data_IF_032589073821
#
_entry.id   IF_032589073821
#
_cell.length_a   1.000
_cell.length_b   1.000
_cell.length_c   1.000
_cell.angle_alpha   90.00
_cell.angle_beta   90.00
_cell.angle_gamma   90.00
#
_symmetry.space_group_name_H-M   'P 1'
#
loop_
_entity.id
_entity.type
_entity.pdbx_description
1 polymer ?
#
# COMPACT_ATOMS: atom_id res chain seq x y z
N UNK A 1 -26.90 22.43 48.91
CA UNK A 1 -26.02 22.50 48.25
C UNK A 1 -24.67 22.05 49.12
N UNK A 2 -24.57 21.38 50.00
CA UNK A 2 -23.04 21.66 50.86
C UNK A 2 -22.95 19.57 50.19
N UNK A 3 -23.56 18.77 49.40
CA UNK A 3 -23.79 16.86 48.64
C UNK A 3 -22.98 17.39 47.78
N UNK A 4 -23.15 18.22 47.19
CA UNK A 4 -22.82 18.59 45.67
C UNK A 4 -20.84 18.89 45.60
N UNK A 5 -20.64 19.55 46.78
CA UNK A 5 -19.21 20.38 46.71
C UNK A 5 -18.22 19.64 47.12
N UNK A 6 -18.84 18.58 47.98
CA UNK A 6 -17.75 16.88 48.35
C UNK A 6 -17.98 16.07 47.29
N UNK A 7 -18.70 16.18 46.24
CA UNK A 7 -18.96 15.08 45.05
C UNK A 7 -17.55 15.58 44.22
N UNK A 8 -17.67 16.98 43.47
CA UNK A 8 -16.60 17.72 42.69
C UNK A 8 -15.68 17.95 43.48
N UNK A 9 -15.40 17.92 44.70
CA UNK A 9 -14.11 17.63 44.99
C UNK A 9 -12.61 16.29 45.35
N UNK A 10 -13.67 15.54 45.33
CA UNK A 10 -13.15 14.06 45.35
C UNK A 10 -13.02 13.99 43.96
N UNK A 11 -13.49 13.90 43.17
CA UNK A 11 -13.59 14.03 41.38
C UNK A 11 -12.47 14.48 41.19
N UNK A 12 -12.25 15.85 41.20
CA UNK A 12 -11.07 16.63 40.74
C UNK A 12 -9.75 16.26 41.09
N UNK A 13 -9.71 15.62 42.25
CA UNK A 13 -8.44 15.22 42.94
C UNK A 13 -7.90 14.38 42.26
N UNK A 14 -9.01 13.08 41.49
CA UNK A 14 -8.66 11.79 41.17
C UNK A 14 -8.13 12.18 39.96
N UNK A 15 -8.97 12.93 38.79
CA UNK A 15 -8.34 13.30 37.45
C UNK A 15 -6.78 14.00 37.42
N UNK A 16 -6.70 14.98 38.09
CA UNK A 16 -5.06 15.44 38.72
C UNK A 16 -4.29 14.15 39.02
N UNK A 17 -4.65 13.61 39.77
CA UNK A 17 -3.87 12.48 40.32
C UNK A 17 -3.76 11.47 39.29
N UNK A 18 -4.65 11.16 38.52
CA UNK A 18 -4.54 10.35 37.44
C UNK A 18 -4.19 10.87 35.86
N UNK A 19 -4.10 12.23 35.33
CA UNK A 19 -3.21 12.92 34.79
C UNK A 19 -1.99 12.76 34.62
N UNK A 20 -1.51 13.07 36.35
CA UNK A 20 -0.13 13.13 36.79
C UNK A 20 0.20 11.61 36.51
N UNK A 21 -0.23 10.60 36.90
CA UNK A 21 -0.03 9.80 36.93
C UNK A 21 0.35 8.71 35.06
N UNK A 22 -0.33 9.37 34.13
CA UNK A 22 -0.21 9.25 33.08
C UNK A 22 0.83 10.09 32.45
N UNK A 23 1.65 10.87 32.77
CA UNK A 23 2.51 12.01 32.32
C UNK A 23 3.72 10.98 32.97
N UNK A 24 3.99 10.49 33.99
CA UNK A 24 4.70 9.62 34.65
C UNK A 24 4.76 7.87 34.10
N UNK A 25 3.93 8.02 33.29
CA UNK A 25 3.79 6.81 32.88
C UNK A 25 4.42 6.95 31.07
N UNK A 26 4.76 8.12 30.30
CA UNK A 26 5.36 8.21 29.13
C UNK A 26 7.01 8.17 30.09
N UNK A 27 7.86 8.98 31.20
CA UNK A 27 8.50 8.46 31.50
C UNK A 27 8.93 7.06 31.56
N UNK A 28 8.17 6.32 32.22
CA UNK A 28 8.68 5.36 32.79
C UNK A 28 8.72 3.94 31.71
N UNK A 29 7.76 4.07 30.82
CA UNK A 29 7.66 3.32 29.49
C UNK A 29 8.98 3.47 28.99
N UNK A 30 8.90 5.10 28.24
CA UNK A 30 10.35 5.01 27.76
C UNK A 30 11.45 4.83 28.56
N UNK A 31 11.69 4.89 29.65
CA UNK A 31 13.07 4.13 30.49
C UNK A 31 12.95 2.91 30.28
N UNK A 32 11.51 2.00 30.21
CA UNK A 32 11.87 0.74 30.57
C UNK A 32 11.93 0.29 28.71
N UNK A 33 11.54 1.12 27.68
CA UNK A 33 11.53 0.91 26.44
C UNK A 33 12.97 0.99 25.42
N UNK A 34 14.02 2.07 26.01
CA UNK A 34 15.32 2.31 26.47
C UNK A 34 15.99 1.21 26.45
N UNK A 35 15.96 0.50 27.61
CA UNK A 35 16.68 -0.04 28.30
C UNK A 35 16.25 -1.85 27.29
N UNK A 36 15.41 -1.70 26.78
CA UNK A 36 15.05 -2.89 25.97
C UNK A 36 15.66 -2.55 24.48
N UNK A 37 15.63 -1.48 24.26
CA UNK A 37 16.66 -1.23 23.03
C UNK A 37 17.76 -1.32 23.12
N UNK A 38 18.40 -0.81 24.20
CA UNK A 38 19.84 -1.23 24.76
C UNK A 38 20.43 -2.14 24.80
N UNK A 39 19.33 -3.43 25.21
CA UNK A 39 19.66 -4.89 25.24
C UNK A 39 19.81 -4.98 23.52
N UNK A 40 18.99 -4.81 22.71
CA UNK A 40 18.21 -5.47 20.98
C UNK A 40 19.83 -4.63 20.58
N UNK A 41 20.39 -3.55 21.23
CA UNK A 41 21.76 -2.95 19.97
C UNK A 41 22.84 -3.68 20.74
N UNK A 42 23.14 -3.64 22.30
CA UNK A 42 24.50 -4.11 22.63
C UNK A 42 24.54 -6.05 22.59
N UNK A 43 23.41 -6.66 22.88
CA UNK A 43 23.39 -8.26 22.53
C UNK A 43 22.94 -8.98 21.51
N UNK A 44 22.78 -7.96 20.79
CA UNK A 44 21.71 -9.01 18.88
C UNK A 44 22.86 -7.65 18.20
N UNK A 45 22.73 -6.59 17.87
CA UNK A 45 23.40 -5.91 16.98
C UNK A 45 24.92 -6.20 16.86
N UNK A 46 25.77 -5.55 18.40
CA UNK A 46 26.66 -5.47 18.82
C UNK A 46 27.53 -6.70 18.50
N UNK A 47 27.33 -7.94 18.95
CA UNK A 47 28.40 -9.11 19.26
C UNK A 47 28.70 -9.15 17.35
N UNK A 48 30.30 -9.73 17.56
CA UNK A 48 30.86 -10.07 16.62
C UNK A 48 30.40 -11.52 16.01
N UNK A 49 30.07 -12.30 16.91
CA UNK A 49 29.78 -13.52 16.61
C UNK A 49 28.25 -13.95 15.99
N UNK A 50 27.61 -12.98 15.96
CA UNK A 50 26.06 -12.92 15.21
C UNK A 50 26.38 -12.15 14.04
N UNK A 51 27.14 -11.28 14.06
CA UNK A 51 27.30 -10.68 12.05
C UNK A 51 28.34 -11.23 11.69
N UNK A 52 29.03 -12.73 12.15
CA UNK A 52 29.82 -13.38 11.08
C UNK A 52 28.70 -14.37 10.77
N UNK A 53 27.38 -14.21 11.62
CA UNK A 53 26.29 -15.47 10.13
C UNK A 53 25.56 -14.62 9.52
N UNK A 54 25.86 -13.49 9.27
CA UNK A 54 24.81 -12.58 8.28
C UNK A 54 25.89 -12.00 7.27
N UNK A 55 25.22 -11.64 5.95
CA UNK A 55 25.85 -10.96 5.02
C UNK A 55 25.39 -9.92 5.55
N UNK A 56 26.18 -8.83 5.07
CA UNK A 56 25.96 -7.58 5.44
C UNK A 56 24.48 -7.10 4.69
N UNK A 57 23.95 -6.99 3.80
CA UNK A 57 22.53 -6.95 3.39
C UNK A 57 21.34 -7.46 4.42
N UNK A 58 21.79 -8.54 4.80
CA UNK A 58 20.78 -9.27 5.80
C UNK A 58 21.00 -8.70 7.02
N UNK A 59 22.13 -8.51 7.42
CA UNK A 59 22.30 -7.54 8.83
C UNK A 59 21.82 -6.37 8.77
N UNK A 60 22.05 -5.63 7.61
CA UNK A 60 21.26 -4.04 7.35
C UNK A 60 19.59 -4.06 7.53
N UNK A 61 19.11 -5.16 6.87
CA UNK A 61 17.43 -5.39 6.43
C UNK A 61 17.38 -5.73 8.10
N UNK A 62 17.61 -6.84 8.63
CA UNK A 62 17.07 -7.26 10.30
C UNK A 62 17.24 -5.96 11.43
N UNK A 63 18.30 -5.51 10.77
CA UNK A 63 18.27 -4.32 12.52
C UNK A 63 18.19 -2.39 11.32
N UNK A 64 17.89 -2.61 10.19
CA UNK A 64 17.72 -1.32 10.05
C UNK A 64 18.53 0.09 10.69
N UNK A 65 17.99 1.03 10.98
CA UNK A 65 18.34 1.84 11.68
C UNK A 65 18.02 1.92 13.57
N UNK A 66 18.42 0.72 13.76
CA UNK A 66 17.92 0.54 15.16
C UNK A 66 18.84 1.21 16.32
N UNK A 67 20.01 1.60 16.10
CA UNK A 67 21.00 2.50 16.73
C UNK A 67 20.36 3.70 16.94
N UNK A 68 20.08 4.68 15.15
CA UNK A 68 19.52 5.91 15.66
C UNK A 68 18.35 6.10 16.18
N UNK A 69 17.26 5.13 16.45
CA UNK A 69 15.83 4.86 17.31
C UNK A 69 16.01 5.17 18.57
N UNK A 70 17.26 4.26 19.03
CA UNK A 70 17.73 4.32 20.51
C UNK A 70 18.44 5.51 20.96
N UNK A 71 18.91 6.31 19.93
CA UNK A 71 20.30 7.41 20.41
C UNK A 71 18.57 8.60 20.18
N UNK A 72 17.60 9.08 20.06
CA UNK A 72 16.35 9.13 19.75
C UNK A 72 15.53 9.00 21.09
N UNK A 73 15.85 7.86 21.13
CA UNK A 73 15.04 7.32 22.27
C UNK A 73 15.84 7.86 23.73
N UNK A 74 16.99 7.25 23.91
CA UNK A 74 18.03 8.52 24.78
C UNK A 74 17.65 9.88 25.12
N UNK A 75 17.81 10.29 23.73
CA UNK A 75 17.73 11.96 24.02
C UNK A 75 16.65 12.29 24.75
N UNK A 76 15.31 12.15 24.12
CA UNK A 76 13.75 11.80 24.54
C UNK A 76 13.64 11.75 25.88
N UNK A 77 14.38 10.67 26.87
CA UNK A 77 14.43 10.58 28.39
C UNK A 77 15.05 11.29 28.91
N UNK A 78 16.28 11.53 28.35
CA UNK A 78 17.17 12.89 29.53
C UNK A 78 16.44 14.23 29.56
N UNK A 79 15.66 14.51 28.43
CA UNK A 79 14.74 15.71 28.38
C UNK A 79 13.45 15.13 29.36
N UNK A 80 13.16 14.47 29.14
CA UNK A 80 11.96 13.89 30.34
C UNK A 80 12.43 14.25 31.71
N UNK A 81 13.58 13.04 31.95
CA UNK A 81 14.11 13.27 33.18
C UNK A 81 14.67 14.93 33.82
N UNK A 82 15.24 15.40 32.85
CA UNK A 82 15.33 16.94 33.49
C UNK A 82 14.35 17.67 33.45
N UNK A 83 12.95 17.81 33.06
CA UNK A 83 11.18 18.14 33.29
C UNK A 83 11.28 17.72 34.58
N UNK A 84 11.50 16.45 34.73
CA UNK A 84 11.23 15.82 36.58
C UNK A 84 11.73 16.68 37.50
N UNK A 85 13.49 16.59 37.07
CA UNK A 85 14.13 17.25 38.14
C UNK A 85 14.02 18.73 38.45
N UNK A 86 13.43 19.50 37.31
CA UNK A 86 13.10 20.95 37.63
C UNK A 86 11.80 21.07 38.30
N UNK A 87 11.07 20.08 37.83
CA UNK A 87 9.31 19.77 38.91
C UNK A 87 9.07 18.50 38.40
N UNK A 88 9.06 18.26 40.11
CA UNK A 88 7.96 17.20 40.64
C UNK A 88 6.77 17.11 39.93
N UNK A 89 6.06 17.74 40.05
CA UNK A 89 4.35 18.18 38.98
C UNK A 89 4.68 18.76 38.32
N UNK A 90 4.71 17.50 37.23
CA UNK A 90 5.17 17.68 36.03
C UNK A 90 3.68 18.45 35.09
N UNK A 91 3.38 19.99 34.51
CA UNK A 91 1.95 20.03 34.70
C UNK A 91 2.30 19.97 32.71
N UNK A 92 3.11 19.71 32.08
CA UNK A 92 3.03 19.49 30.48
C UNK A 92 4.25 18.83 29.80
N UNK A 93 4.11 17.85 29.57
CA UNK A 93 4.96 17.06 28.23
C UNK A 93 5.05 17.11 26.54
N UNK A 94 3.77 18.21 26.48
CA UNK A 94 3.50 18.33 25.04
C UNK A 94 4.80 18.99 23.93
N UNK A 95 5.25 19.98 24.91
CA UNK A 95 6.43 20.86 24.26
C UNK A 95 7.73 19.95 24.02
N UNK A 96 7.66 18.76 24.74
CA UNK A 96 8.94 18.32 24.73
C UNK A 96 8.87 16.94 23.57
N UNK A 97 7.56 16.30 23.78
CA UNK A 97 7.20 15.44 22.35
C UNK A 97 7.21 16.60 20.80
N UNK A 98 6.63 17.66 21.12
CA UNK A 98 6.78 18.67 19.51
C UNK A 98 8.46 18.54 19.33
N UNK A 99 9.26 19.23 20.45
CA UNK A 99 10.46 19.23 20.32
C UNK A 99 10.67 17.74 19.52
N UNK A 100 10.72 16.71 19.77
CA UNK A 100 11.51 15.37 19.35
C UNK A 100 10.81 14.85 18.12
N UNK A 101 9.42 15.44 17.29
CA UNK A 101 8.90 15.10 16.71
C UNK A 101 9.66 14.70 15.72
N UNK A 102 9.95 15.84 15.11
CA UNK A 102 10.98 15.90 13.96
C UNK A 102 11.74 14.12 14.10
N UNK A 103 12.93 14.26 15.51
CA UNK A 103 13.51 12.92 15.04
C UNK A 103 12.93 11.77 14.98
N UNK A 104 11.71 11.80 15.89
CA UNK A 104 10.99 10.35 15.74
C UNK A 104 10.48 10.13 14.30
N UNK A 105 10.26 11.03 14.09
CA UNK A 105 9.98 10.70 12.16
C UNK A 105 10.74 10.52 11.55
N UNK A 106 11.83 11.15 11.64
CA UNK A 106 13.24 10.74 10.81
C UNK A 106 13.84 9.32 11.11
N UNK A 107 13.19 8.69 12.12
CA UNK A 107 14.09 7.15 12.50
C UNK A 107 12.99 6.53 12.48
N UNK A 108 12.08 6.42 13.06
CA UNK A 108 10.53 5.26 13.40
C UNK A 108 10.39 5.37 11.97
N UNK A 109 10.11 6.24 11.09
CA UNK A 109 9.77 5.76 9.66
C UNK A 109 10.18 4.99 8.53
N UNK A 110 11.75 4.86 8.49
CA UNK A 110 12.26 4.06 7.90
C UNK A 110 12.38 2.67 8.61
N UNK A 111 12.41 2.88 9.80
CA UNK A 111 12.45 1.46 10.79
C UNK A 111 11.35 0.49 10.32
N UNK A 112 10.27 1.34 10.62
CA UNK A 112 8.55 0.67 11.07
C UNK A 112 8.45 0.36 9.37
N UNK A 113 8.50 0.93 8.38
CA UNK A 113 8.36 0.50 7.02
C UNK A 113 9.40 -0.59 6.64
N UNK A 114 10.37 -1.02 7.05
CA UNK A 114 11.02 -2.41 7.09
C UNK A 114 10.48 -3.26 7.72
N UNK A 115 10.17 -3.01 8.63
CA UNK A 115 9.43 -3.93 9.84
C UNK A 115 8.79 -5.78 9.12
N UNK A 116 8.51 -5.89 8.37
CA UNK A 116 7.76 -6.75 7.54
C UNK A 116 9.00 -7.28 6.79
N UNK A 117 10.39 -6.75 6.27
CA UNK A 117 11.45 -7.75 5.74
C UNK A 117 11.95 -7.99 6.88
N UNK A 118 12.27 -7.17 7.90
CA UNK A 118 13.14 -7.64 8.83
C UNK A 118 12.08 -9.13 10.09
N UNK A 119 10.72 -8.98 9.62
CA UNK A 119 10.68 -10.29 10.01
C UNK A 119 10.30 -11.46 9.35
N UNK A 120 10.35 -11.36 7.64
CA UNK A 120 10.26 -12.25 6.84
C UNK A 120 11.96 -12.86 6.86
N UNK A 121 12.74 -12.10 7.25
CA UNK A 121 14.16 -12.08 6.88
C UNK A 121 14.56 -13.14 8.27
N UNK A 122 14.27 -12.47 9.18
CA UNK A 122 14.25 -12.97 11.17
C UNK A 122 13.84 -14.30 10.69
N UNK A 123 12.43 -14.77 10.14
CA UNK A 123 11.42 -16.16 9.80
C UNK A 123 12.51 -17.22 9.04
N UNK A 124 13.09 -16.64 7.96
CA UNK A 124 14.10 -17.50 7.24
C UNK A 124 15.00 -18.35 7.26
N UNK A 125 15.86 -17.10 8.08
CA UNK A 125 17.10 -16.69 9.16
C UNK A 125 17.11 -18.64 10.28
N UNK A 126 16.12 -18.45 10.94
CA UNK A 126 15.55 -19.14 11.90
C UNK A 126 15.12 -20.44 11.29
N UNK A 127 14.82 -20.85 9.88
CA UNK A 127 14.15 -22.06 9.14
C UNK A 127 16.15 -22.61 8.55
N UNK A 128 16.72 -21.85 8.36
CA UNK A 128 17.67 -21.90 6.80
C UNK A 128 19.02 -21.64 7.23
N UNK A 129 19.42 -21.27 8.42
CA UNK A 129 20.52 -20.78 9.05
C UNK A 129 21.14 -21.14 10.20
N UNK A 130 21.50 -22.70 10.41
CA UNK A 130 21.84 -23.32 11.71
C UNK A 130 22.94 -22.44 12.19
N UNK A 131 24.19 -22.07 12.06
CA UNK A 131 24.92 -20.71 12.57
C UNK A 131 24.49 -19.68 13.54
N UNK A 132 23.20 -19.04 12.72
CA UNK A 132 22.41 -17.91 13.01
C UNK A 132 21.50 -18.23 14.12
N UNK A 133 20.55 -19.67 13.82
CA UNK A 133 19.92 -19.97 15.03
C UNK A 133 21.02 -20.30 16.29
N UNK A 134 21.78 -20.75 16.34
CA UNK A 134 22.78 -21.41 17.29
C UNK A 134 23.16 -19.94 18.08
N UNK A 135 23.67 -18.92 17.25
CA UNK A 135 24.28 -18.23 18.30
C UNK A 135 23.26 -17.21 19.05
N UNK A 136 22.26 -16.37 17.66
CA UNK A 136 20.79 -16.25 18.78
C UNK A 136 20.43 -17.34 19.85
N UNK A 137 20.46 -18.48 19.77
CA UNK A 137 19.28 -19.23 21.23
C UNK A 137 20.66 -18.86 22.31
N UNK A 138 21.70 -18.70 21.86
CA UNK A 138 22.70 -18.45 22.86
C UNK A 138 22.61 -17.28 23.92
N UNK A 139 22.56 -16.28 22.65
CA UNK A 139 22.24 -14.61 23.36
C UNK A 139 20.65 -14.75 24.36
N UNK A 140 19.81 -15.05 23.69
CA UNK A 140 18.22 -15.22 23.87
C UNK A 140 18.79 -15.74 25.70
N UNK A 141 19.72 -16.54 25.90
CA UNK A 141 19.75 -17.41 27.01
C UNK A 141 20.53 -16.27 27.89
N UNK A 142 20.79 -15.24 27.59
CA UNK A 142 21.75 -14.51 28.74
C UNK A 142 20.65 -13.28 29.61
N UNK A 143 20.58 -13.22 30.63
CA UNK A 143 19.66 -12.97 31.64
C UNK A 143 19.78 -11.15 31.32
N UNK A 144 20.58 -10.60 30.59
CA UNK A 144 20.06 -9.20 30.26
C UNK A 144 18.74 -9.39 28.84
N UNK A 145 18.40 -10.66 28.53
CA UNK A 145 17.27 -10.56 27.40
C UNK A 145 15.89 -10.54 28.47
N UNK A 146 15.96 -11.15 29.49
CA UNK A 146 14.72 -11.60 30.48
C UNK A 146 13.85 -13.19 29.68
N UNK A 147 14.36 -14.04 28.63
CA UNK A 147 14.38 -14.88 27.94
C UNK A 147 13.22 -14.24 26.86
N UNK A 148 13.25 -13.09 26.87
CA UNK A 148 12.52 -12.48 25.41
C UNK A 148 13.31 -12.87 23.69
N UNK A 149 12.94 -13.23 22.88
CA UNK A 149 13.65 -14.26 21.92
C UNK A 149 14.01 -12.21 21.17
N UNK A 150 14.94 -12.81 20.10
CA UNK A 150 15.22 -11.61 19.20
C UNK A 150 13.87 -10.95 18.45
N UNK A 151 12.69 -11.39 17.86
CA UNK A 151 11.74 -11.08 17.36
C UNK A 151 11.09 -9.83 18.36
N UNK A 152 10.77 -9.97 19.93
CA UNK A 152 10.68 -9.06 20.75
C UNK A 152 10.96 -7.72 20.71
N UNK A 153 12.45 -8.03 20.76
CA UNK A 153 13.38 -6.68 20.59
C UNK A 153 12.93 -6.21 19.02
N UNK A 154 12.74 -6.75 17.77
CA UNK A 154 13.16 -5.96 16.82
C UNK A 154 11.72 -5.16 16.54
N UNK A 155 9.93 -5.60 17.10
CA UNK A 155 8.60 -4.74 16.88
C UNK A 155 8.79 -3.74 17.98
N UNK A 156 9.55 -3.50 18.95
CA UNK A 156 9.76 -2.49 19.77
C UNK A 156 9.16 -1.07 19.69
N UNK A 157 10.17 -0.37 18.27
CA UNK A 157 10.15 0.58 17.67
C UNK A 157 7.87 1.04 16.86
N UNK A 158 7.80 0.10 16.67
CA UNK A 158 6.41 0.11 16.19
C UNK A 158 5.47 0.15 17.21
N UNK A 159 6.00 -0.77 18.08
CA UNK A 159 4.79 -0.59 19.37
C UNK A 159 5.31 0.82 20.53
N UNK A 160 6.30 1.28 20.29
CA UNK A 160 6.77 2.32 20.96
C UNK A 160 5.75 3.56 20.35
N UNK A 161 5.89 4.24 19.10
CA UNK A 161 5.45 5.20 18.77
C UNK A 161 4.16 4.89 18.98
N UNK A 162 3.29 4.19 18.06
CA UNK A 162 1.75 4.10 18.49
C UNK A 162 1.54 3.87 19.66
N UNK A 163 1.94 3.36 21.06
CA UNK A 163 1.49 3.81 22.23
C UNK A 163 1.87 4.75 22.97
N UNK A 164 2.61 5.72 22.31
CA UNK A 164 3.22 7.29 22.91
C UNK A 164 1.96 8.08 22.50
N UNK A 165 1.24 7.71 21.39
CA UNK A 165 0.47 8.23 20.88
C UNK A 165 -0.99 8.12 21.98
N UNK A 166 -1.29 6.82 22.38
CA UNK A 166 -2.44 6.43 22.90
C UNK A 166 -2.27 6.89 24.84
N UNK A 167 -1.08 6.94 24.99
CA UNK A 167 -0.67 7.91 26.22
C UNK A 167 -0.92 9.16 26.26
N UNK A 168 -0.24 9.89 25.46
CA UNK A 168 -0.79 11.34 25.02
C UNK A 168 -2.42 11.43 24.71
N UNK A 169 -3.28 10.54 24.18
CA UNK A 169 -4.34 10.46 24.06
C UNK A 169 -5.29 10.53 25.21
N UNK A 170 -4.68 9.36 26.37
CA UNK A 170 -5.15 9.36 27.98
C UNK A 170 -5.33 10.63 28.31
N UNK A 171 -3.86 11.58 28.14
CA UNK A 171 -3.73 12.83 28.86
C UNK A 171 -4.15 13.55 28.65
N UNK A 172 -4.65 14.03 27.14
CA UNK A 172 -5.79 14.59 27.04
C UNK A 172 -7.70 14.65 27.19
N UNK A 173 -7.78 13.16 27.94
CA UNK A 173 -8.82 12.99 28.47
C UNK A 173 -8.99 12.69 30.02
N UNK A 174 -7.75 13.47 30.11
CA UNK A 174 -7.96 13.41 31.78
C UNK A 174 -7.20 15.07 32.18
N UNK A 175 -7.63 15.57 30.91
CA UNK A 175 -6.97 17.09 31.09
C UNK A 175 -8.21 18.19 31.60
N UNK A 176 -8.18 19.15 32.28
CA UNK A 176 -9.63 19.84 32.23
C UNK A 176 -9.57 21.01 30.85
N UNK A 177 -10.55 20.68 29.97
CA UNK A 177 -10.89 21.62 28.69
C UNK A 177 -10.78 23.28 28.23
N UNK A 178 -10.39 23.33 29.56
CA UNK A 178 -10.03 25.20 29.79
C UNK A 178 -8.79 24.88 30.15
N UNK A 179 -7.91 24.29 30.08
CA UNK A 179 -6.37 24.07 30.42
C UNK A 179 -5.70 24.84 29.24
N UNK A 180 -4.65 25.66 29.27
CA UNK A 180 -3.48 26.29 28.03
C UNK A 180 -2.94 25.11 27.52
N UNK A 181 -2.79 24.28 28.54
CA UNK A 181 -2.12 23.14 27.69
C UNK A 181 -2.70 22.65 26.46
N UNK A 182 -4.15 22.72 26.63
CA UNK A 182 -4.54 21.38 25.32
C UNK A 182 -4.30 21.85 24.33
N UNK A 183 -4.42 22.67 23.36
CA UNK A 183 -4.36 22.80 21.99
C UNK A 183 -2.11 22.70 21.81
N UNK A 184 -1.71 22.87 22.23
CA UNK A 184 -0.15 22.14 22.68
C UNK A 184 0.01 20.75 22.68
N UNK A 185 -0.99 20.05 23.35
CA UNK A 185 -1.09 18.48 23.85
C UNK A 185 -1.51 17.99 22.51
N UNK A 186 -2.93 18.65 22.26
CA UNK A 186 -3.63 18.25 20.85
C UNK A 186 -2.92 18.36 19.72
N UNK A 187 -1.64 19.15 19.55
CA UNK A 187 -0.47 19.24 18.59
C UNK A 187 0.41 18.37 18.71
N UNK A 188 0.64 17.66 19.71
CA UNK A 188 2.00 16.56 20.32
C UNK A 188 0.97 15.61 19.27
N UNK A 189 -0.30 14.87 19.56
CA UNK A 189 -0.92 13.98 19.59
C UNK A 189 -0.85 13.95 17.93
N UNK A 190 -1.36 15.35 17.32
CA UNK A 190 -1.24 15.13 16.08
C UNK A 190 0.26 14.82 15.22
N UNK A 191 0.92 15.48 16.05
CA UNK A 191 2.56 15.17 14.80
C UNK A 191 2.87 13.24 15.40
N UNK A 192 2.84 12.96 16.34
CA UNK A 192 2.80 11.29 16.40
C UNK A 192 1.93 10.39 15.84
N UNK A 193 0.86 11.40 15.76
CA UNK A 193 -0.56 10.55 14.63
C UNK A 193 -0.19 10.22 13.36
N UNK A 194 0.45 11.60 13.06
CA UNK A 194 1.22 11.74 11.63
C UNK A 194 2.15 10.58 10.85
N UNK A 195 3.30 10.61 11.94
CA UNK A 195 4.41 9.60 11.73
C UNK A 195 3.53 8.09 11.74
N UNK A 196 2.94 7.73 12.65
CA UNK A 196 2.37 6.47 12.50
C UNK A 196 1.15 6.44 11.01
N UNK A 197 0.63 7.75 10.77
CA UNK A 197 0.02 7.40 9.24
C UNK A 197 1.14 7.50 8.14
N UNK A 198 2.06 8.16 8.05
CA UNK A 198 2.72 7.80 7.34
C UNK A 198 3.97 6.39 6.98
N UNK A 199 4.08 5.69 8.45
CA UNK A 199 4.31 4.39 8.64
C UNK A 199 3.89 3.02 7.43
N UNK A 200 2.21 3.73 7.75
CA UNK A 200 1.47 2.63 7.40
C UNK A 200 0.85 2.77 5.59
N UNK A 201 0.94 4.26 5.10
CA UNK A 201 1.19 4.77 4.20
C UNK A 201 2.39 3.97 3.07
N UNK A 202 3.55 4.11 3.68
CA UNK A 202 5.44 3.92 3.76
C UNK A 202 5.08 2.12 2.90
N UNK A 203 4.47 1.36 4.07
CA UNK A 203 3.95 -0.01 3.95
C UNK A 203 3.44 -0.40 3.13
N UNK A 204 2.24 0.06 2.53
CA UNK A 204 1.30 0.04 1.36
C UNK A 204 2.18 0.24 0.27
N UNK A 205 2.23 1.66 0.06
CA UNK A 205 3.30 1.91 -1.08
C UNK A 205 4.61 1.08 -1.49
N UNK A 206 5.23 0.69 -0.79
CA UNK A 206 6.00 -0.63 -0.83
C UNK A 206 6.07 -2.02 -0.68
N UNK A 207 4.93 -2.18 -0.65
CA UNK A 207 4.02 -3.46 -1.16
C UNK A 207 3.76 -3.65 -2.50
N UNK A 208 3.26 -1.91 -2.77
CA UNK A 208 2.62 -2.12 -4.07
C UNK A 208 3.29 -1.87 -5.61
N UNK A 209 4.87 -1.45 -4.95
CA UNK A 209 6.25 -1.18 -5.81
C UNK A 209 6.64 -2.80 -5.85
N UNK A 210 6.55 -3.62 -4.62
CA UNK A 210 6.81 -5.22 -5.21
C UNK A 210 5.92 -5.63 -6.37
N UNK A 211 5.00 -5.63 -5.81
CA UNK A 211 3.86 -6.17 -7.19
C UNK A 211 4.45 -5.27 -8.65
N UNK A 212 4.87 -4.20 -8.49
CA UNK A 212 4.94 -3.69 -10.13
C UNK A 212 6.35 -4.28 -10.07
N UNK A 213 7.72 -4.31 -9.16
CA UNK A 213 9.07 -5.14 -9.37
C UNK A 213 8.88 -6.56 -10.02
N UNK A 214 8.06 -7.46 -9.59
CA UNK A 214 7.60 -8.67 -9.84
C UNK A 214 6.70 -8.72 -11.39
N UNK A 215 5.76 -8.20 -11.65
CA UNK A 215 5.13 -7.56 -12.97
C UNK A 215 6.20 -7.41 -13.97
N UNK A 216 6.92 -6.01 -13.70
CA UNK A 216 8.58 -5.47 -14.14
C UNK A 216 8.78 -7.06 -15.21
N UNK A 217 9.43 -8.33 -13.76
CA UNK A 217 10.37 -9.04 -14.83
C UNK A 217 9.81 -10.12 -15.03
N UNK A 218 8.18 -9.67 -15.03
CA UNK A 218 7.28 -10.89 -16.17
C UNK A 218 7.28 -10.35 -17.61
N UNK A 219 7.30 -9.27 -17.37
CA UNK A 219 6.52 -8.38 -18.72
C UNK A 219 7.49 -8.06 -19.70
N UNK A 220 7.46 -8.62 -21.29
CA UNK A 220 7.90 -8.40 -22.29
C UNK A 220 7.39 -7.35 -23.50
N UNK A 221 7.98 -6.71 -23.57
CA UNK A 221 7.85 -5.65 -24.66
C UNK A 221 8.45 -6.24 -26.30
N UNK A 222 7.95 -6.75 -27.23
CA UNK A 222 8.76 -7.47 -28.31
C UNK A 222 8.29 -6.41 -28.93
N UNK A 223 6.72 -6.35 -29.50
CA UNK A 223 6.34 -5.67 -31.08
C UNK A 223 5.88 -3.78 -30.78
N UNK A 224 5.67 -3.56 -29.14
CA UNK A 224 5.66 -2.24 -28.69
C UNK A 224 7.12 -1.68 -27.96
N UNK A 225 6.38 -0.22 -28.40
CA UNK A 225 7.59 0.42 -27.16
C UNK A 225 7.83 0.02 -25.97
N UNK A 226 8.86 0.29 -25.68
CA UNK A 226 9.04 -0.22 -23.98
C UNK A 226 8.62 0.94 -23.14
N UNK A 227 7.90 0.81 -21.82
CA UNK A 227 7.71 1.70 -21.23
C UNK A 227 8.06 1.02 -19.65
N UNK A 228 8.37 2.08 -18.61
CA UNK A 228 9.31 1.08 -17.41
C UNK A 228 7.91 1.07 -16.81
N UNK A 229 7.50 0.24 -15.78
CA UNK A 229 6.34 -0.25 -15.26
C UNK A 229 6.77 0.60 -13.67
N UNK A 230 7.90 0.09 -12.88
CA UNK A 230 7.88 1.33 -12.05
C UNK A 230 8.12 2.83 -12.13
N UNK A 231 7.02 3.47 -12.03
CA UNK A 231 7.56 5.20 -12.23
C UNK A 231 6.71 5.61 -10.15
N UNK A 232 7.49 6.86 -10.09
CA UNK A 232 6.75 7.89 -9.22
C UNK A 232 4.91 7.85 -9.26
N UNK A 233 4.27 7.40 -8.40
CA UNK A 233 2.97 7.29 -8.41
C UNK A 233 2.05 6.29 -8.98
N UNK A 234 2.84 5.61 -9.58
CA UNK A 234 2.04 4.22 -10.41
C UNK A 234 2.09 3.32 -9.25
N UNK A 235 0.28 2.62 -9.34
CA UNK A 235 -0.29 1.31 -8.31
C UNK A 235 -0.71 0.63 -9.49
N UNK A 236 -0.42 -0.69 -9.38
CA UNK A 236 -1.26 -1.53 -10.34
C UNK A 236 -3.09 -1.03 -8.98
N UNK A 237 -3.80 -0.97 -9.75
CA UNK A 237 -5.51 -1.23 -9.06
C UNK A 237 -6.40 -2.65 -9.18
N UNK A 238 -5.65 -2.83 -10.27
CA UNK A 238 -6.05 -4.50 -10.60
C UNK A 238 -5.62 -5.31 -12.21
N UNK A 239 -5.52 -6.46 -11.85
CA UNK A 239 -5.14 -7.67 -12.95
C UNK A 239 -6.49 -8.83 -12.90
N UNK A 240 -6.58 -8.79 -14.05
CA UNK A 240 -7.83 -9.38 -14.88
C UNK A 240 -7.26 -9.96 -16.09
N UNK A 241 -7.40 -12.15 -16.03
CA UNK A 241 -7.44 -12.76 -17.24
C UNK A 241 -8.75 -12.59 -17.93
N UNK A 242 -8.94 -12.43 -18.85
CA UNK A 242 -10.14 -12.20 -19.93
C UNK A 242 -10.00 -12.95 -21.17
N UNK A 243 -11.20 -13.39 -21.97
CA UNK A 243 -10.77 -14.09 -23.45
C UNK A 243 -11.16 -12.77 -24.11
N UNK A 244 -9.95 -12.46 -25.17
CA UNK A 244 -10.14 -11.64 -26.29
C UNK A 244 -11.26 -12.38 -27.39
N UNK A 245 -12.16 -12.55 -27.55
CA UNK A 245 -13.03 -12.72 -28.66
C UNK A 245 -12.64 -12.18 -29.93
N UNK A 246 -12.57 -12.99 -31.00
CA UNK A 246 -12.24 -12.39 -32.46
C UNK A 246 -13.41 -12.92 -32.97
N UNK A 247 -13.84 -12.18 -34.28
CA UNK A 247 -14.53 -12.61 -35.58
C UNK A 247 -14.40 -12.87 -36.66
N UNK A 248 -13.79 -13.65 -36.96
CA UNK A 248 -13.57 -13.87 -38.27
C UNK A 248 -14.74 -14.63 -39.32
N UNK A 249 -15.21 -13.69 -40.46
CA UNK A 249 -15.69 -14.67 -41.81
C UNK A 249 -14.85 -15.83 -41.99
N UNK A 250 -15.37 -17.06 -42.25
CA UNK A 250 -14.90 -17.91 -42.51
C UNK A 250 -14.76 -17.77 -44.07
N UNK A 251 -14.05 -18.69 -44.83
CA UNK A 251 -13.69 -18.38 -45.88
C UNK A 251 -14.70 -19.17 -47.05
N UNK A 252 -15.93 -18.18 -47.82
CA UNK A 252 -17.36 -19.10 -48.33
C UNK A 252 -18.28 -18.31 -47.91
N UNK A 253 -18.35 -17.16 -46.97
CA UNK A 253 -19.25 -15.99 -47.15
C UNK A 253 -20.90 -16.48 -46.47
N UNK A 254 -20.73 -17.29 -45.50
CA UNK A 254 -22.02 -17.68 -44.58
C UNK A 254 -21.29 -18.47 -43.49
N UNK A 255 -20.53 -18.43 -42.59
CA UNK A 255 -20.49 -18.91 -41.42
C UNK A 255 -19.16 -18.06 -40.67
N UNK A 256 -19.92 -17.28 -39.86
CA UNK A 256 -18.84 -16.68 -38.92
C UNK A 256 -17.56 -17.58 -38.07
N UNK A 257 -17.02 -17.18 -37.93
CA UNK A 257 -16.03 -18.03 -37.36
C UNK A 257 -15.24 -16.97 -35.73
N UNK A 258 -15.87 -17.97 -34.75
CA UNK A 258 -15.62 -17.24 -33.42
C UNK A 258 -14.49 -18.17 -32.54
N UNK A 259 -12.93 -17.24 -32.59
CA UNK A 259 -11.87 -17.76 -31.91
C UNK A 259 -12.04 -16.87 -30.55
N UNK A 260 -11.59 -17.57 -29.54
CA UNK A 260 -11.11 -17.09 -28.19
C UNK A 260 -9.57 -16.76 -28.04
N UNK A 261 -9.28 -15.93 -27.87
CA UNK A 261 -7.43 -15.59 -27.12
C UNK A 261 -7.21 -15.30 -25.56
N UNK A 262 -6.72 -15.95 -25.08
CA UNK A 262 -6.48 -15.16 -23.56
C UNK A 262 -5.80 -14.22 -23.88
N UNK A 263 -5.85 -12.81 -22.91
CA UNK A 263 -5.52 -12.30 -22.58
C UNK A 263 -5.58 -11.54 -20.99
N UNK A 264 -4.21 -10.53 -20.83
CA UNK A 264 -4.36 -10.03 -19.63
C UNK A 264 -4.45 -8.59 -19.37
N UNK A 265 -5.12 -8.44 -18.32
CA UNK A 265 -5.34 -6.75 -18.33
C UNK A 265 -4.45 -6.38 -17.16
N UNK A 266 -3.88 -5.57 -17.08
CA UNK A 266 -3.33 -5.17 -15.87
C UNK A 266 -3.70 -3.28 -16.03
N UNK A 267 -4.48 -2.66 -14.65
CA UNK A 267 -5.31 -1.64 -15.04
C UNK A 267 -4.48 -1.18 -13.64
N UNK A 268 -3.51 0.25 -14.20
CA UNK A 268 -2.84 0.77 -13.36
C UNK A 268 -3.81 2.14 -13.27
N UNK A 269 -3.56 3.00 -12.02
CA UNK A 269 -4.12 4.12 -12.05
C UNK A 269 -4.17 5.39 -13.19
N UNK A 270 -2.92 5.27 -14.24
CA UNK A 270 -2.49 6.15 -14.93
C UNK A 270 -2.05 5.78 -16.60
N UNK A 271 -2.32 4.50 -16.09
CA UNK A 271 -1.89 3.25 -17.62
C UNK A 271 -2.91 1.62 -17.79
N UNK A 272 -3.57 1.23 -19.09
CA UNK A 272 -3.97 0.06 -19.25
C UNK A 272 -3.28 -0.18 -20.03
N UNK A 273 -2.37 -2.01 -19.57
CA UNK A 273 -1.87 -2.90 -19.80
C UNK A 273 -2.54 -3.88 -20.56
N UNK A 274 -2.06 -4.29 -21.92
CA UNK A 274 -3.03 -5.53 -22.27
C UNK A 274 -1.85 -6.61 -22.91
N UNK A 275 -1.37 -7.44 -21.98
CA UNK A 275 -0.63 -8.62 -22.65
C UNK A 275 -1.46 -10.01 -23.13
N UNK A 276 -0.35 -10.96 -24.13
CA UNK A 276 -0.87 -12.04 -23.59
C UNK A 276 0.14 -12.76 -22.77
N UNK A 277 -0.70 -13.98 -22.77
CA UNK A 277 0.17 -14.76 -21.64
C UNK A 277 0.89 -15.78 -22.27
N UNK A 278 1.89 -15.72 -21.89
CA UNK A 278 3.09 -17.14 -22.93
C UNK A 278 3.45 -18.62 -22.04
N UNK A 279 4.28 -19.01 -22.25
CA UNK A 279 4.38 -20.08 -21.75
C UNK A 279 5.57 -19.66 -20.24
N UNK A 280 5.64 -19.96 -19.08
CA UNK A 280 6.56 -20.09 -18.26
C UNK A 280 5.83 -18.97 -17.29
N UNK A 281 4.70 -18.59 -17.75
CA UNK A 281 4.22 -17.34 -16.95
C UNK A 281 4.42 -15.60 -16.97
N UNK A 282 5.15 -15.49 -18.47
CA UNK A 282 5.76 -14.43 -18.74
C UNK A 282 4.66 -13.41 -19.69
N UNK A 283 4.20 -12.04 -19.23
CA UNK A 283 3.69 -11.46 -20.40
C UNK A 283 3.93 -11.24 -21.79
N UNK A 284 3.48 -11.01 -22.81
CA UNK A 284 4.01 -10.45 -23.93
C UNK A 284 3.15 -9.28 -24.13
N UNK A 285 3.58 -8.26 -24.19
CA UNK A 285 2.66 -6.67 -24.19
C UNK A 285 2.05 -6.86 -25.24
N UNK A 286 0.84 -6.69 -25.94
CA UNK A 286 0.18 -6.38 -27.16
C UNK A 286 -0.16 -4.89 -27.29
N UNK A 287 -0.78 -4.55 -26.21
CA UNK A 287 -0.90 -2.99 -26.17
C UNK A 287 -1.23 -1.71 -25.13
N UNK A 288 -1.32 -0.98 -25.25
CA UNK A 288 -1.57 0.03 -23.90
C UNK A 288 -1.61 1.17 -24.00
N UNK A 289 -2.73 1.63 -23.01
CA UNK A 289 -3.07 3.41 -23.36
C UNK A 289 -3.31 4.08 -22.05
N UNK A 290 -3.26 4.86 -21.98
CA UNK A 290 -3.70 5.85 -21.36
C UNK A 290 -4.90 5.46 -20.19
N UNK A 291 -5.04 5.28 -18.86
CA UNK A 291 -6.58 5.37 -18.25
C UNK A 291 -7.62 6.57 -18.72
N UNK A 292 -7.47 7.48 -19.07
CA UNK A 292 -8.11 8.67 -20.12
C UNK A 292 -8.35 8.48 -21.16
N UNK A 293 -7.85 7.28 -21.95
CA UNK A 293 -7.89 7.31 -23.04
C UNK A 293 -8.74 5.86 -23.14
N UNK A 294 -9.05 5.26 -22.19
CA UNK A 294 -9.88 3.65 -22.27
C UNK A 294 -11.49 4.04 -21.91
N UNK A 295 -12.27 3.60 -22.16
CA UNK A 295 -14.08 2.98 -22.09
C UNK A 295 -14.21 1.85 -22.15
N UNK A 296 -14.89 0.90 -21.46
CA UNK A 296 -15.65 0.22 -21.00
C UNK A 296 -17.05 0.31 -21.46
N UNK A 297 -17.27 -0.57 -22.72
CA UNK A 297 -18.96 -0.25 -22.59
C UNK A 297 -19.80 -1.89 -22.53
N UNK A 298 -21.20 -1.48 -21.98
CA UNK A 298 -21.77 -2.79 -22.65
C UNK A 298 -21.92 -3.59 -24.07
N UNK A 299 -21.86 -4.85 -24.09
CA UNK A 299 -22.14 -4.85 -25.14
C UNK A 299 -23.49 -6.42 -25.44
N UNK A 300 -24.23 -5.64 -26.36
CA UNK A 300 -25.78 -6.69 -26.36
C UNK A 300 -25.74 -6.72 -27.50
N UNK A 301 -25.15 -8.16 -28.36
CA UNK A 301 -25.30 -8.68 -29.36
C UNK A 301 -25.30 -10.14 -29.87
N UNK A 302 -26.55 -10.01 -29.25
CA UNK A 302 -28.04 -11.56 -29.33
C UNK A 302 -27.45 -12.35 -30.59
N UNK A 303 -27.28 -11.58 -31.67
CA UNK A 303 -27.55 -11.82 -33.07
C UNK A 303 -26.22 -12.37 -33.42
N UNK A 304 -25.13 -11.96 -32.89
CA UNK A 304 -24.11 -12.59 -33.34
C UNK A 304 -23.72 -13.95 -32.92
N UNK A 305 -24.24 -14.20 -31.62
CA UNK A 305 -24.12 -15.57 -31.21
C UNK A 305 -22.89 -15.24 -29.79
N UNK A 306 -23.13 -13.99 -29.43
CA UNK A 306 -21.85 -13.84 -28.88
C UNK A 306 -22.28 -14.32 -27.21
N UNK A 307 -21.34 -14.32 -26.10
CA UNK A 307 -21.55 -14.70 -24.74
C UNK A 307 -22.32 -13.77 -23.99
N UNK A 308 -23.09 -13.81 -23.48
CA UNK A 308 -23.41 -13.23 -22.53
C UNK A 308 -22.63 -11.96 -21.24
N UNK A 309 -21.77 -12.30 -21.43
CA UNK A 309 -20.74 -12.18 -20.69
C UNK A 309 -19.21 -11.29 -21.10
N UNK A 310 -19.92 -10.47 -22.53
CA UNK A 310 -18.98 -10.05 -23.11
C UNK A 310 -19.38 -8.85 -23.27
N UNK A 311 -18.08 -7.82 -23.29
CA UNK A 311 -18.01 -6.30 -23.30
C UNK A 311 -17.13 -5.82 -24.38
N UNK A 312 -17.09 -4.29 -24.53
CA UNK A 312 -16.34 -3.92 -25.71
C UNK A 312 -15.26 -2.99 -24.45
N UNK A 313 -14.21 -2.86 -24.69
CA UNK A 313 -13.38 -2.45 -24.70
C UNK A 313 -12.75 -1.50 -25.47
N UNK A 314 -12.49 0.26 -25.54
CA UNK A 314 -12.34 0.88 -26.52
C UNK A 314 -11.10 1.61 -26.08
N UNK A 315 -9.76 1.69 -26.86
CA UNK A 315 -8.75 2.72 -26.79
C UNK A 315 -9.22 3.56 -27.85
N UNK A 316 -9.21 4.79 -27.41
CA UNK A 316 -9.33 6.16 -28.02
C UNK A 316 -7.90 6.46 -28.56
N UNK A 317 -6.91 6.25 -28.02
CA UNK A 317 -5.59 6.58 -28.25
C UNK A 317 -4.85 5.50 -27.33
N UNK A 318 -4.53 4.40 -28.44
CA UNK A 318 -2.74 3.77 -28.32
C UNK A 318 -1.96 3.83 -28.12
N UNK A 319 -0.77 2.96 -27.80
CA UNK A 319 0.75 3.42 -27.90
C UNK A 319 1.01 4.11 -29.36
N UNK A 320 0.49 3.97 -30.10
CA UNK A 320 0.41 3.99 -31.66
C UNK A 320 0.03 5.47 -32.06
N UNK A 321 -0.84 5.95 -31.10
CA UNK A 321 -1.80 7.37 -31.50
C UNK A 321 -2.75 6.54 -32.28
N UNK A 322 -3.52 5.56 -31.95
CA UNK A 322 -4.44 5.02 -33.22
C UNK A 322 -5.34 4.45 -32.47
N UNK A 323 -6.91 4.42 -32.28
CA UNK A 323 -8.29 4.07 -32.38
C UNK A 323 -7.85 2.05 -32.09
N UNK A 324 -8.26 1.81 -30.84
CA UNK A 324 -8.47 0.47 -31.55
C UNK A 324 -9.59 0.13 -30.50
N UNK A 325 -11.08 -1.01 -30.99
CA UNK A 325 -11.49 -1.79 -30.11
C UNK A 325 -11.00 -3.25 -29.70
N UNK A 326 -11.83 -3.38 -28.76
CA UNK A 326 -11.50 -4.98 -28.31
C UNK A 326 -12.63 -5.17 -27.60
N UNK A 327 -13.16 -6.81 -28.15
CA UNK A 327 -14.40 -7.98 -27.56
C UNK A 327 -13.42 -8.65 -26.65
N UNK A 328 -14.06 -8.49 -25.47
CA UNK A 328 -13.50 -8.79 -24.20
C UNK A 328 -14.38 -10.24 -23.85
N UNK A 329 -14.42 -11.05 -22.96
CA UNK A 329 -15.33 -12.02 -22.35
C UNK A 329 -14.55 -12.34 -21.28
N UNK A 330 -15.85 -11.44 -19.89
CA UNK A 330 -15.60 -12.43 -18.40
C UNK A 330 -15.78 -14.10 -18.05
N UNK A 331 -15.43 -14.24 -16.89
CA UNK A 331 -15.66 -15.92 -16.57
C UNK A 331 -17.10 -15.42 -16.24
N UNK A 332 -17.56 -14.11 -15.45
CA UNK A 332 -18.84 -14.50 -14.89
C UNK A 332 -19.18 -13.02 -15.23
N UNK A 333 -20.63 -12.71 -14.45
CA UNK A 333 -21.17 -11.47 -14.97
C UNK A 333 -20.99 -10.25 -13.68
N UNK A 334 -20.43 -10.97 -13.13
CA UNK A 334 -20.33 -10.36 -11.62
C UNK A 334 -18.38 -9.51 -11.75
N UNK A 335 -17.38 -10.27 -12.58
CA UNK A 335 -16.51 -10.12 -13.26
C UNK A 335 -16.64 -8.71 -14.41
N UNK A 336 -17.49 -9.07 -15.05
CA UNK A 336 -17.84 -8.16 -16.27
C UNK A 336 -18.52 -6.78 -15.49
N UNK A 337 -19.25 -6.74 -14.57
CA UNK A 337 -19.92 -5.63 -14.59
C UNK A 337 -18.58 -4.67 -13.03
N UNK A 338 -17.71 -5.40 -12.65
CA UNK A 338 -16.26 -4.96 -12.02
C UNK A 338 -15.57 -4.54 -12.79
N UNK A 339 -15.63 -4.80 -14.25
CA UNK A 339 -14.44 -4.64 -15.25
C UNK A 339 -14.88 -3.28 -15.88
N UNK A 340 -16.11 -2.85 -16.25
CA UNK A 340 -16.90 -1.84 -16.52
C UNK A 340 -16.73 -0.79 -15.45
N UNK A 341 -17.29 -0.95 -14.35
CA UNK A 341 -16.89 -0.16 -13.08
C UNK A 341 -15.38 0.36 -12.88
N UNK A 342 -14.65 -0.32 -13.39
CA UNK A 342 -13.22 0.14 -12.68
C UNK A 342 -12.66 0.61 -13.68
N UNK A 343 -13.18 0.84 -14.80
CA UNK A 343 -12.47 1.64 -16.40
C UNK A 343 -13.19 2.73 -16.31
N UNK A 344 -14.60 2.75 -16.52
CA UNK A 344 -15.27 3.93 -16.92
C UNK A 344 -15.95 3.96 -15.33
N UNK A 345 -15.67 5.77 -15.19
CA UNK A 345 -16.40 5.98 -13.52
C UNK A 345 -17.87 6.04 -13.73
N UNK A 346 -18.63 5.55 -12.67
CA UNK A 346 -20.32 5.82 -12.81
C UNK A 346 -21.11 6.25 -12.73
N UNK A 347 -21.06 7.46 -14.02
CA UNK A 347 -21.29 8.14 -14.47
C UNK A 347 -21.64 8.27 -15.74
N UNK A 348 -21.10 6.96 -16.62
CA UNK A 348 -21.29 6.66 -17.95
C UNK A 348 -22.02 5.07 -18.16
N UNK A 349 -23.09 5.64 -18.24
CA UNK A 349 -24.13 4.61 -18.70
C UNK A 349 -24.18 4.34 -20.37
N UNK A 350 -23.27 4.12 -21.13
CA UNK A 350 -23.03 3.85 -22.65
C UNK A 350 -23.20 2.46 -22.88
N UNK A 351 -24.72 1.91 -23.71
CA UNK A 351 -25.12 1.00 -24.18
C UNK A 351 -24.80 1.03 -25.53
N UNK A 352 -23.45 -0.40 -26.11
CA UNK A 352 -23.60 -0.38 -27.79
C UNK A 352 -24.45 -2.03 -28.11
N UNK A 353 -25.56 -1.24 -29.00
CA UNK A 353 -25.98 -2.47 -29.74
C UNK A 353 -25.14 -3.15 -31.03
N UNK A 354 -24.63 -3.86 -31.83
CA UNK A 354 -24.42 -3.97 -32.82
C UNK A 354 -25.36 -4.79 -33.68
N UNK A 355 -26.09 -4.61 -34.75
CA UNK A 355 -27.24 -4.86 -35.38
C UNK A 355 -26.63 -5.49 -36.84
N UNK A 356 -26.40 -6.66 -37.42
CA UNK A 356 -26.19 -6.87 -38.45
C UNK A 356 -27.55 -6.70 -39.87
N UNK A 357 -27.15 -5.78 -41.07
CA UNK A 357 -28.25 -5.33 -42.01
C UNK A 357 -28.50 -6.56 -42.62
N UNK A 358 -29.43 -6.56 -42.35
CA UNK A 358 -30.37 -7.39 -43.02
C UNK A 358 -30.61 -7.55 -45.03
N UNK A 359 -30.21 -8.17 -45.28
CA UNK A 359 -30.97 -8.04 -46.98
C UNK A 359 -29.87 -6.94 -48.18
N UNK A 360 -28.75 -7.15 -47.78
CA UNK A 360 -28.05 -6.61 -49.61
C UNK A 360 -26.52 -7.06 -49.41
N UNK A 361 -26.16 -7.62 -51.01
CA UNK A 361 -25.15 -8.10 -51.43
C UNK A 361 -24.28 -7.24 -51.52
N UNK A 362 -23.32 -6.44 -50.33
CA UNK A 362 -22.38 -5.70 -50.33
C UNK A 362 -20.96 -6.85 -50.62
N UNK A 363 -20.07 -5.95 -51.36
CA UNK A 363 -18.75 -6.45 -51.60
C UNK A 363 -17.45 -6.23 -50.69
N UNK A 364 -17.92 -5.70 -49.64
CA UNK A 364 -17.36 -5.65 -49.13
C UNK A 364 -17.74 -6.07 -47.18
N UNK A 365 -16.22 -6.54 -46.75
CA UNK A 365 -16.21 -7.40 -45.39
C UNK A 365 -17.13 -6.25 -44.24
N UNK A 366 -17.87 -7.28 -42.95
CA UNK A 366 -18.48 -6.26 -42.10
C UNK A 366 -17.67 -5.89 -41.26
N UNK A 367 -16.51 -6.15 -41.22
CA UNK A 367 -15.23 -6.06 -40.68
C UNK A 367 -14.39 -4.30 -41.25
N UNK A 368 -15.02 -4.22 -42.38
CA UNK A 368 -14.44 -2.96 -43.35
C UNK A 368 -15.35 -1.91 -43.12
N UNK A 369 -16.37 -2.53 -42.86
CA UNK A 369 -18.02 -1.59 -42.75
C UNK A 369 -18.03 -1.14 -40.45
N UNK A 370 -17.47 -1.78 -39.77
CA UNK A 370 -16.73 -1.73 -38.54
C UNK A 370 -16.00 -0.70 -38.58
N UNK A 371 -14.48 -0.47 -39.41
CA UNK A 371 -13.48 -0.12 -39.31
C UNK A 371 -14.04 1.21 -40.18
N UNK A 372 -14.75 1.70 -41.39
CA UNK A 372 -15.43 2.62 -42.08
C UNK A 372 -16.37 3.36 -41.58
N UNK A 373 -17.10 2.62 -40.66
CA UNK A 373 -18.12 3.38 -39.86
C UNK A 373 -17.76 4.28 -38.59
N UNK A 374 -16.61 3.64 -37.98
CA UNK A 374 -15.95 4.46 -37.38
C UNK A 374 -15.06 5.31 -37.39
N UNK A 375 -14.46 5.39 -39.08
CA UNK A 375 -14.18 6.24 -39.55
C UNK A 375 -14.82 7.64 -39.69
N UNK A 376 -15.84 7.27 -39.93
CA UNK A 376 -17.25 8.48 -40.66
C UNK A 376 -17.09 9.48 -39.60
N UNK A 377 -17.52 8.75 -38.55
CA UNK A 377 -17.82 9.49 -37.05
C UNK A 377 -16.85 10.52 -36.05
N UNK A 378 -15.58 10.33 -36.86
CA UNK A 378 -14.26 11.04 -36.93
C UNK A 378 -14.38 12.04 -37.55
N UNK A 379 -15.03 12.58 -38.77
CA UNK A 379 -15.12 12.96 -39.84
C UNK A 379 -16.06 14.09 -39.42
N UNK A 380 -17.06 13.42 -38.21
CA UNK A 380 -17.94 14.67 -38.11
C UNK A 380 -18.02 15.67 -37.36
N UNK A 381 -16.99 15.52 -36.33
CA UNK A 381 -16.47 16.45 -35.13
C UNK A 381 -15.44 16.89 -35.33
N UNK A 382 -14.96 16.90 -36.71
CA UNK A 382 -13.88 18.09 -37.30
C UNK A 382 -14.56 19.14 -38.15
N UNK A 383 -15.92 19.34 -38.17
CA UNK A 383 -16.40 20.32 -38.70
C UNK A 383 -17.14 21.12 -38.70
N UNK A 384 -17.02 21.42 -36.96
CA UNK A 384 -17.78 22.39 -36.54
C UNK A 384 -16.81 22.93 -35.63
#
# INVERSE_FOLDING_TARGET
MQSLVYFVVVVEGDFEFLRSQAMFEVITSEASYLKSLTVAVSNFLGPRELAMTLHSMERHTLFSNLLEVRDVSESFLLDLEQRLEESLLMTDLSDLVLKHSEAFRRVYIPYVTNQIYQEALAQRLLRENVKFVTVVRRLEEQPVCQRQPLKSFLVLPFQRITRLKNVLENILKLSDPESPVIPSLKQAIRAVGEIVSECNDNVKRMKQTEELVLLEQQTVFRKVKSIPLITRGRCLVRQWELLQVIVEEASGGSRIKITMKPVQLHLFNDLLLISGKKEEGRFSVLDYAQTSSVTAERLTAKSLGLPSETFLLHLTENHAGSARALILQAHSKEEKEQWIAAISPPDSEAEHNIELPEGRAVKTSPIEELELQNAEVSLVEAMD
#
